data_IF_562390925775
#
_entry.id   IF_562390925775
#
_cell.length_a   1.000
_cell.length_b   1.000
_cell.length_c   1.000
_cell.angle_alpha   90.00
_cell.angle_beta   90.00
_cell.angle_gamma   90.00
#
_symmetry.space_group_name_H-M   'P 1'
#
loop_
_entity.id
_entity.type
_entity.pdbx_description
1 polymer ?
#
# COMPACT_ATOMS: atom_id res chain seq x y z
N UNK A 1 13.34 12.87 10.39
CA UNK A 1 14.09 11.51 10.16
C UNK A 1 14.55 12.48 8.53
N UNK A 2 15.92 11.89 8.20
CA UNK A 2 15.98 11.85 6.80
C UNK A 2 15.30 11.71 6.01
N UNK A 3 14.85 11.67 4.20
CA UNK A 3 14.28 11.23 3.29
C UNK A 3 15.20 9.59 3.02
N UNK A 4 13.92 8.69 3.22
CA UNK A 4 14.86 7.56 2.42
C UNK A 4 15.39 6.78 3.89
N UNK A 5 15.53 7.12 5.53
CA UNK A 5 15.78 6.71 6.83
C UNK A 5 14.58 5.28 6.67
N UNK A 6 15.62 4.63 7.43
CA UNK A 6 14.45 3.41 7.50
C UNK A 6 13.85 3.49 8.66
N UNK A 7 12.42 3.33 8.75
CA UNK A 7 11.22 3.46 9.89
C UNK A 7 11.54 2.24 10.79
N UNK A 8 11.38 0.89 10.21
CA UNK A 8 11.43 -0.47 9.91
C UNK A 8 11.16 -1.61 9.52
N UNK A 9 11.10 -2.70 9.85
CA UNK A 9 10.86 -3.59 9.15
C UNK A 9 9.56 -4.47 9.36
N UNK A 10 8.50 -4.91 8.92
CA UNK A 10 7.35 -5.48 8.82
C UNK A 10 7.82 -7.17 9.20
N UNK A 11 7.31 -7.84 9.97
CA UNK A 11 7.38 -9.24 10.17
C UNK A 11 7.97 -10.23 9.19
N UNK A 12 7.33 -10.06 7.58
CA UNK A 12 7.51 -9.98 6.74
C UNK A 12 9.02 -10.07 5.86
N UNK A 13 9.70 -9.05 6.82
CA UNK A 13 10.98 -8.56 5.99
C UNK A 13 10.79 -7.25 5.39
N UNK A 14 9.74 -6.07 4.79
CA UNK A 14 9.54 -5.74 4.06
C UNK A 14 9.71 -4.27 4.55
N UNK A 15 10.61 -3.44 4.44
CA UNK A 15 11.27 -2.32 5.07
C UNK A 15 10.38 -1.12 4.62
N UNK A 16 9.99 -0.32 5.86
CA UNK A 16 9.31 0.87 5.55
C UNK A 16 11.03 1.49 5.95
N UNK A 17 10.13 2.97 4.88
CA UNK A 17 11.07 3.84 4.50
C UNK A 17 10.40 5.86 5.04
N UNK A 18 11.20 5.84 5.47
CA UNK A 18 11.06 7.68 5.62
C UNK A 18 10.49 8.53 4.12
N UNK A 19 9.27 8.80 4.04
CA UNK A 19 8.94 9.69 2.80
C UNK A 19 9.24 11.35 3.33
N UNK A 20 9.90 11.86 3.87
CA UNK A 20 9.73 13.47 4.21
C UNK A 20 11.19 13.60 3.12
N UNK A 21 10.10 14.37 2.05
CA UNK A 21 10.42 15.45 0.78
C UNK A 21 11.40 16.47 1.32
N UNK A 22 11.28 17.14 2.50
CA UNK A 22 11.81 18.10 2.34
C UNK A 22 12.81 17.82 3.10
N UNK A 23 13.36 16.53 3.26
CA UNK A 23 14.91 16.36 3.53
C UNK A 23 15.17 15.35 2.56
N UNK A 24 15.39 15.37 1.25
CA UNK A 24 15.79 15.00 0.15
C UNK A 24 17.70 15.42 -0.18
N UNK A 25 18.45 14.54 0.27
CA UNK A 25 19.69 14.75 0.01
C UNK A 25 20.30 13.95 -1.65
N UNK A 26 20.62 15.08 -2.24
CA UNK A 26 21.29 14.62 -3.75
C UNK A 26 21.89 13.50 -3.45
N UNK A 27 21.99 11.96 -4.74
CA UNK A 27 22.83 11.15 -4.89
C UNK A 27 24.42 11.86 -4.74
N UNK A 28 25.36 10.91 -3.95
CA UNK A 28 26.42 11.10 -3.91
C UNK A 28 27.28 11.71 -5.21
N UNK A 29 26.91 11.73 -5.93
CA UNK A 29 27.85 11.78 -7.50
C UNK A 29 27.07 13.44 -7.60
N UNK A 30 26.62 13.82 -6.98
CA UNK A 30 25.77 15.25 -6.99
C UNK A 30 24.96 14.90 -8.60
N UNK A 31 24.11 13.62 -8.93
CA UNK A 31 22.65 13.62 -9.55
C UNK A 31 21.71 13.56 -9.12
N UNK A 32 20.58 14.13 -10.20
CA UNK A 32 19.19 14.46 -9.64
C UNK A 32 18.65 13.24 -8.56
N UNK A 33 17.82 13.19 -7.97
CA UNK A 33 17.25 11.84 -7.02
C UNK A 33 16.44 11.04 -7.63
N UNK A 34 17.00 9.96 -7.56
CA UNK A 34 15.97 8.94 -8.45
C UNK A 34 15.02 8.76 -7.57
N UNK A 35 13.59 9.46 -8.09
CA UNK A 35 12.50 9.03 -6.85
C UNK A 35 11.75 7.84 -7.29
N UNK A 36 11.99 7.22 -8.55
CA UNK A 36 11.40 5.60 -9.03
C UNK A 36 12.31 4.42 -7.77
N UNK A 37 11.16 3.58 -7.41
CA UNK A 37 11.67 2.53 -6.56
C UNK A 37 11.30 1.30 -7.48
N UNK A 38 12.27 0.19 -7.35
CA UNK A 38 12.06 -1.28 -7.82
C UNK A 38 11.97 -1.88 -6.57
N UNK A 39 11.10 -3.45 -7.24
CA UNK A 39 12.17 -4.45 -5.97
C UNK A 39 11.88 -5.78 -7.16
N UNK A 40 12.71 -7.00 -6.67
CA UNK A 40 12.69 -7.88 -7.62
C UNK A 40 11.40 -8.99 -7.09
N UNK A 41 10.49 -9.29 -8.37
CA UNK A 41 9.64 -10.35 -8.37
C UNK A 41 9.83 -11.93 -7.72
N UNK A 42 9.62 -12.56 -7.82
CA UNK A 42 9.49 -14.44 -7.34
C UNK A 42 10.77 -14.69 -8.53
N UNK A 43 10.86 -14.22 -9.40
CA UNK A 43 12.08 -14.64 -10.46
C UNK A 43 13.14 -13.72 -10.78
N UNK A 44 13.34 -13.03 -9.59
CA UNK A 44 14.38 -11.76 -9.56
C UNK A 44 14.04 -10.55 -10.26
N UNK A 45 13.26 -10.55 -11.39
CA UNK A 45 12.98 -9.86 -12.28
C UNK A 45 12.68 -8.04 -11.51
N UNK A 46 13.69 -7.40 -11.89
CA UNK A 46 12.92 -5.70 -11.37
C UNK A 46 11.70 -5.30 -12.27
N UNK A 47 11.01 -5.31 -10.93
CA UNK A 47 9.35 -4.35 -11.19
C UNK A 47 9.27 -3.43 -10.10
N UNK A 48 9.09 -2.48 -11.23
CA UNK A 48 8.50 -0.87 -10.37
C UNK A 48 7.52 -1.02 -9.41
N UNK A 49 7.80 -0.72 -8.26
CA UNK A 49 6.89 -0.49 -7.23
C UNK A 49 6.60 1.10 -6.74
N UNK A 50 6.54 1.55 -7.14
CA UNK A 50 6.00 3.35 -6.86
C UNK A 50 6.89 4.69 -6.81
N UNK A 51 6.50 5.57 -6.82
CA UNK A 51 7.89 6.87 -6.34
C UNK A 51 8.24 6.28 -4.67
N UNK A 52 9.39 6.40 -4.18
CA UNK A 52 10.09 6.44 -3.26
C UNK A 52 9.25 7.68 -2.30
N UNK A 53 8.96 7.31 -0.69
CA UNK A 53 8.58 6.15 -0.11
C UNK A 53 7.18 6.53 0.35
N UNK A 54 6.44 6.48 -0.82
CA UNK A 54 5.02 6.61 -0.80
C UNK A 54 4.03 5.50 -0.39
N UNK A 55 2.97 5.39 0.52
CA UNK A 55 1.98 4.65 0.83
C UNK A 55 1.50 3.59 -0.59
N UNK A 56 1.62 4.01 -1.26
CA UNK A 56 1.24 2.95 -2.53
C UNK A 56 2.60 2.21 -2.97
N UNK A 57 3.49 2.74 -2.86
CA UNK A 57 4.82 1.90 -2.99
C UNK A 57 4.84 1.00 -2.42
N UNK A 58 4.51 1.62 -1.11
CA UNK A 58 4.72 0.53 0.12
C UNK A 58 4.13 -0.79 -0.01
N UNK A 59 2.99 -0.60 -0.58
CA UNK A 59 1.71 -1.48 -0.62
C UNK A 59 2.10 -2.27 -1.86
N UNK A 60 2.40 -1.79 -2.93
CA UNK A 60 2.52 -2.75 -3.82
C UNK A 60 3.57 -3.72 -3.83
N UNK A 61 5.06 -2.75 -3.06
CA UNK A 61 6.23 -3.58 -2.92
C UNK A 61 6.09 -4.67 -2.33
N UNK A 62 5.02 -4.30 -1.00
CA UNK A 62 4.66 -5.47 -0.52
C UNK A 62 4.20 -7.00 -1.09
N UNK A 63 3.04 -6.35 -1.93
CA UNK A 63 2.60 -7.31 -2.94
C UNK A 63 3.05 -7.66 -3.65
N UNK A 64 4.11 -7.76 -4.32
CA UNK A 64 5.17 -8.05 -5.53
C UNK A 64 5.98 -8.86 -4.75
N UNK A 65 6.37 -9.02 -3.45
CA UNK A 65 7.05 -9.39 -2.69
C UNK A 65 6.63 -10.70 -2.01
N UNK A 66 5.46 -10.25 -1.33
CA UNK A 66 5.00 -11.33 -0.75
C UNK A 66 3.87 -12.04 -1.33
N UNK A 67 3.00 -11.33 -2.43
CA UNK A 67 2.18 -12.41 -3.15
C UNK A 67 2.10 -12.79 -4.69
N UNK A 68 3.20 -11.95 -5.15
CA UNK A 68 3.77 -12.31 -6.70
C UNK A 68 2.58 -11.48 -7.76
N UNK A 69 1.56 -10.49 -7.01
CA UNK A 69 0.86 -9.40 -7.49
C UNK A 69 1.21 -8.16 -7.78
N UNK A 70 0.81 -7.50 -8.61
CA UNK A 70 1.27 -6.83 -9.22
C UNK A 70 0.29 -5.32 -8.88
N UNK A 71 -0.36 -4.31 -7.91
CA UNK A 71 -1.02 -3.27 -7.80
C UNK A 71 -0.92 -1.94 -9.03
N UNK A 72 -1.57 -2.12 -9.88
CA UNK A 72 -1.37 -0.72 -11.03
C UNK A 72 -1.35 0.26 -10.42
N UNK A 73 -0.67 1.43 -11.23
CA UNK A 73 -0.62 2.58 -10.87
C UNK A 73 -2.18 3.33 -10.46
N UNK A 74 -1.81 4.06 -9.62
CA UNK A 74 -3.01 4.82 -9.01
C UNK A 74 -2.91 6.24 -8.67
N UNK A 75 -3.72 7.08 -8.77
CA UNK A 75 -3.11 8.57 -8.65
C UNK A 75 -3.57 8.87 -7.34
N UNK A 76 -4.77 8.18 -6.90
CA UNK A 76 -5.27 8.30 -5.39
C UNK A 76 -4.46 6.75 -4.56
N UNK A 77 -4.62 6.28 -2.95
CA UNK A 77 -4.15 5.46 -2.83
C UNK A 77 -6.54 4.54 -2.56
N UNK A 78 -7.28 5.91 -2.48
CA UNK A 78 -8.32 5.63 -2.35
C UNK A 78 -8.99 5.11 -3.80
N UNK A 79 -8.24 5.08 -4.58
CA UNK A 79 -8.85 4.56 -5.81
C UNK A 79 -8.67 3.23 -5.62
N UNK A 80 -7.62 2.60 -5.20
CA UNK A 80 -7.43 1.10 -4.88
C UNK A 80 -8.82 0.42 -4.11
N UNK A 81 -9.58 0.90 -3.84
CA UNK A 81 -10.96 0.27 -3.37
C UNK A 81 -12.50 0.17 -4.19
N UNK A 82 -11.97 0.94 -5.60
CA UNK A 82 -12.81 0.58 -7.00
C UNK A 82 -12.06 -0.51 -7.45
N UNK A 83 -10.91 -1.11 -7.20
CA UNK A 83 -10.25 -1.94 -8.45
C UNK A 83 -11.12 -3.05 -8.35
N UNK A 84 -11.16 -3.86 -9.45
CA UNK A 84 -11.71 -5.53 -9.23
C UNK A 84 -10.82 -6.65 -9.32
N UNK A 85 -9.18 -5.97 -9.76
CA UNK A 85 -8.46 -7.00 -10.21
C UNK A 85 -7.16 -6.38 -10.30
N UNK A 86 -6.00 -6.91 -10.11
CA UNK A 86 -4.60 -6.95 -10.04
C UNK A 86 -3.76 -8.08 -10.82
N UNK A 87 -2.86 -7.79 -11.36
CA UNK A 87 -1.57 -8.97 -11.96
C UNK A 87 -0.94 -9.75 -11.46
N UNK A 88 -0.84 -10.91 -11.33
CA UNK A 88 0.31 -12.25 -10.83
C UNK A 88 1.06 -11.94 -12.06
N UNK A 89 2.32 -11.37 -11.31
CA UNK A 89 3.67 -11.20 -12.33
C UNK A 89 3.71 -12.62 -12.63
N UNK A 90 4.30 -13.48 -12.07
CA UNK A 90 4.71 -15.22 -12.58
C UNK A 90 3.88 -15.41 -13.93
N UNK A 91 2.74 -15.41 -14.25
CA UNK A 91 1.94 -16.31 -15.45
C UNK A 91 0.96 -14.85 -16.10
N UNK A 92 1.04 -13.74 -15.71
CA UNK A 92 0.18 -12.68 -16.08
C UNK A 92 -1.16 -12.49 -15.88
N UNK A 93 -1.75 -13.45 -14.69
CA UNK A 93 -3.11 -13.89 -15.06
C UNK A 93 -3.58 -12.86 -14.42
N UNK A 94 -4.78 -12.54 -13.97
CA UNK A 94 -5.76 -11.79 -13.45
C UNK A 94 -5.82 -12.60 -11.75
N UNK A 95 -5.52 -11.44 -10.53
CA UNK A 95 -5.68 -11.87 -9.49
C UNK A 95 -7.39 -11.16 -9.05
N UNK A 96 -8.18 -11.69 -8.52
CA UNK A 96 -9.45 -10.96 -8.10
C UNK A 96 -9.49 -10.16 -6.79
N UNK A 97 -9.90 -9.14 -6.35
CA UNK A 97 -9.68 -8.33 -5.35
C UNK A 97 -11.44 -8.65 -4.76
N UNK A 98 -11.33 -8.65 -3.55
CA UNK A 98 -12.41 -8.67 -2.48
C UNK A 98 -12.51 -7.57 -1.80
N UNK A 99 -13.28 -6.44 -1.81
CA UNK A 99 -12.93 -5.15 -0.94
C UNK A 99 -14.33 -6.09 0.34
N UNK A 100 -13.74 -5.59 1.62
CA UNK A 100 -14.74 -5.75 2.88
C UNK A 100 -14.51 -4.91 3.34
N UNK A 101 -15.87 -4.16 3.63
CA UNK A 101 -16.43 -2.52 4.08
C UNK A 101 -16.54 -2.95 5.80
N UNK A 102 -15.52 -2.24 6.43
CA UNK A 102 -15.58 -1.89 7.92
C UNK A 102 -17.07 -1.73 8.79
N UNK A 103 -17.50 -2.42 9.86
CA UNK A 103 -18.60 -1.92 9.95
C UNK A 103 -20.12 -3.06 9.57
N UNK A 104 -19.33 -3.63 8.44
CA UNK A 104 -20.63 -4.01 7.38
C UNK A 104 -20.36 -5.83 7.37
N UNK A 105 -18.68 -5.88 7.04
CA UNK A 105 -18.50 -7.46 6.94
C UNK A 105 -18.07 -8.37 8.16
N UNK A 106 -18.47 -9.42 7.80
CA UNK A 106 -18.30 -10.47 8.72
C UNK A 106 -16.48 -11.61 8.74
N UNK A 107 -16.20 -10.76 7.58
CA UNK A 107 -14.75 -11.60 7.09
C UNK A 107 -13.63 -10.63 7.56
N UNK A 108 -12.70 -11.05 8.46
CA UNK A 108 -11.75 -10.89 9.67
C UNK A 108 -10.47 -10.41 8.70
N UNK A 109 -10.38 -9.70 8.85
CA UNK A 109 -9.33 -9.10 8.13
C UNK A 109 -7.27 -9.57 8.27
N UNK A 110 -7.01 -9.84 7.59
CA UNK A 110 -5.86 -10.87 7.11
C UNK A 110 -4.24 -10.14 7.11
N UNK A 111 -2.97 -10.94 7.52
CA UNK A 111 -1.59 -10.43 6.92
C UNK A 111 -2.27 -10.19 5.21
N UNK A 112 -1.78 -9.04 4.92
CA UNK A 112 -1.20 -8.50 3.60
C UNK A 112 -2.06 -8.23 2.87
N UNK A 113 -3.66 -7.63 4.03
CA UNK A 113 -4.53 -7.18 3.13
C UNK A 113 -4.39 -5.89 2.93
N UNK A 114 -5.28 -5.00 2.15
CA UNK A 114 -4.48 -3.05 2.11
C UNK A 114 -5.78 -2.71 3.10
N UNK A 115 -5.62 -2.25 4.65
CA UNK A 115 -6.18 -0.98 4.86
C UNK A 115 -6.59 0.01 3.95
N UNK A 116 -7.52 0.46 3.51
CA UNK A 116 -8.04 1.92 2.64
C UNK A 116 -8.81 2.89 3.35
N UNK A 117 -7.93 4.22 3.60
CA UNK A 117 -8.88 4.98 3.82
C UNK A 117 -9.32 6.14 3.15
N UNK A 118 -10.32 6.87 3.77
CA UNK A 118 -11.25 7.86 2.51
C UNK A 118 -10.53 8.96 2.45
N UNK A 119 -10.82 9.74 1.43
CA UNK A 119 -10.64 11.44 0.86
C UNK A 119 -10.86 12.05 1.84
N UNK A 120 -10.06 13.16 2.59
CA UNK A 120 -10.60 13.91 3.28
C UNK A 120 -9.85 15.40 2.97
N UNK A 121 -9.75 16.48 3.35
CA UNK A 121 -9.88 17.48 2.83
C UNK A 121 -7.87 17.69 3.59
N UNK A 122 -7.69 17.42 4.55
CA UNK A 122 -6.43 17.05 4.74
C UNK A 122 -5.43 15.65 4.21
N UNK A 123 -6.02 14.90 3.74
CA UNK A 123 -5.60 13.61 2.99
C UNK A 123 -6.61 13.58 1.44
N UNK A 124 -5.88 14.38 0.79
CA UNK A 124 -7.22 14.83 -0.57
C UNK A 124 -6.60 13.11 -1.49
N UNK A 125 -5.95 12.52 -1.39
CA UNK A 125 -5.10 11.28 -1.74
C UNK A 125 -5.45 10.14 -0.87
N UNK A 126 -6.30 10.45 -0.27
CA UNK A 126 -6.76 9.11 1.05
C UNK A 126 -5.14 8.62 1.46
N UNK A 127 -5.22 7.37 1.99
CA UNK A 127 -4.05 6.45 2.23
C UNK A 127 -4.30 5.14 2.25
N UNK A 128 -3.38 4.30 2.05
CA UNK A 128 -3.40 2.65 2.14
C UNK A 128 -2.07 1.87 2.85
N UNK A 129 -2.35 1.15 3.96
CA UNK A 129 -1.54 0.42 4.65
C UNK A 129 -1.65 -0.61 4.33
N UNK A 130 -0.47 -1.86 4.69
CA UNK A 130 -0.92 -2.86 4.72
C UNK A 130 -0.82 -3.48 6.17
N UNK A 131 -1.74 -4.82 6.36
CA UNK A 131 -1.70 -4.99 7.68
C UNK A 131 -0.53 -6.69 7.85
N UNK A 132 0.43 -6.17 9.22
CA UNK A 132 1.24 -6.50 9.28
C UNK A 132 0.20 -8.29 10.31
N UNK A 133 -0.40 -7.57 11.14
CA UNK A 133 -0.49 -8.56 12.41
C UNK A 133 -1.82 -8.15 12.67
N UNK A 134 -2.79 -9.22 13.04
CA UNK A 134 -4.16 -9.71 13.40
C UNK A 134 -4.35 -9.63 14.83
N UNK A 135 -4.46 -9.37 15.67
CA UNK A 135 -5.22 -10.32 17.29
C UNK A 135 -6.48 -10.40 17.19
N UNK A 136 -7.35 -10.44 18.24
CA UNK A 136 -8.76 -10.88 18.38
C UNK A 136 -8.96 -9.17 18.78
N UNK A 137 -8.47 -8.70 19.25
CA UNK A 137 -8.83 -7.16 19.77
C UNK A 137 -8.15 -5.93 18.75
N UNK A 138 -6.90 -6.47 18.19
CA UNK A 138 -6.30 -4.92 17.72
C UNK A 138 -5.82 -5.51 15.96
N UNK A 139 -5.40 -4.57 15.26
CA UNK A 139 -4.81 -4.79 13.74
C UNK A 139 -3.61 -3.80 13.79
N UNK A 140 -2.76 -4.44 13.17
CA UNK A 140 -1.16 -3.65 12.93
C UNK A 140 -0.93 -2.97 11.67
N UNK A 141 -0.93 -2.79 11.11
CA UNK A 141 -0.35 -2.18 9.78
C UNK A 141 1.07 -1.39 9.63
N UNK A 142 1.63 -2.11 9.01
CA UNK A 142 2.98 -1.37 8.37
C UNK A 142 2.63 -0.26 6.84
N UNK A 143 3.08 0.74 6.93
CA UNK A 143 2.77 1.90 6.08
C UNK A 143 4.09 3.05 5.76
N UNK A 144 3.99 3.33 4.75
CA UNK A 144 5.19 5.04 4.53
C UNK A 144 4.10 6.04 4.49
N UNK A 145 4.65 7.22 4.55
CA UNK A 145 4.00 8.54 4.57
C UNK A 145 2.84 9.07 5.12
N UNK A 146 2.85 8.28 6.17
CA UNK A 146 1.93 8.48 7.33
C UNK A 146 2.29 9.38 8.42
N UNK A 147 3.36 9.12 9.28
CA UNK A 147 4.20 9.49 10.37
C UNK A 147 5.75 9.51 10.27
N UNK A 148 6.22 10.15 9.73
CA UNK A 148 7.83 10.52 8.77
C UNK A 148 8.96 10.52 10.34
N UNK A 149 8.15 10.82 11.44
CA UNK A 149 8.95 11.29 12.75
C UNK A 149 9.39 10.22 13.92
N UNK A 150 8.59 9.10 13.28
CA UNK A 150 8.13 7.79 13.99
C UNK A 150 8.63 6.92 13.60
N UNK A 151 9.37 6.56 14.09
CA UNK A 151 10.50 4.87 14.14
C UNK A 151 9.08 3.52 14.70
N UNK A 152 9.18 2.33 13.52
CA UNK A 152 7.55 1.81 14.18
C UNK A 152 7.82 1.12 15.47
N UNK A 153 6.91 0.64 15.89
CA UNK A 153 6.59 -0.01 17.21
C UNK A 153 7.50 -1.15 17.45
N UNK A 154 8.83 -1.92 18.33
CA UNK A 154 9.80 -2.81 18.39
C UNK A 154 9.88 -2.99 16.91
N UNK A 155 9.82 -1.82 16.00
CA UNK A 155 10.53 -2.19 14.65
C UNK A 155 9.37 -2.57 13.37
N UNK A 156 7.93 -3.47 13.81
CA UNK A 156 8.02 -4.41 12.91
C UNK A 156 6.12 -3.92 12.65
N UNK A 157 5.90 -2.39 12.89
CA UNK A 157 4.59 -2.09 12.91
C UNK A 157 4.77 -1.19 12.84
N UNK A 158 3.65 0.41 12.33
CA UNK A 158 3.91 1.70 12.20
C UNK A 158 2.48 2.09 13.24
N UNK A 159 1.73 1.46 13.10
CA UNK A 159 0.18 1.89 13.89
C UNK A 159 -0.28 0.49 14.21
N UNK A 160 -1.27 1.13 15.40
CA UNK A 160 -2.10 -0.18 15.76
C UNK A 160 -3.68 0.30 15.98
N UNK A 161 -4.64 -0.06 15.44
CA UNK A 161 -5.72 0.33 15.80
C UNK A 161 -6.36 -0.91 16.17
N UNK A 162 -7.83 -0.67 17.10
CA UNK A 162 -8.93 -1.13 17.85
C UNK A 162 -9.62 -2.21 16.40
N UNK A 163 -9.82 -3.44 17.07
CA UNK A 163 -10.64 -4.30 16.18
C UNK A 163 -11.81 -4.99 16.96
N UNK A 164 -13.04 -4.83 16.45
CA UNK A 164 -13.66 -5.37 17.37
C UNK A 164 -14.69 -6.26 16.34
N UNK A 165 -15.26 -7.10 17.21
CA UNK A 165 -16.06 -8.04 16.19
C UNK A 165 -17.66 -8.28 16.85
N UNK A 166 -18.57 -8.07 16.67
CA UNK A 166 -20.18 -7.72 16.96
C UNK A 166 -20.06 -9.12 17.42
N UNK A 167 -20.60 -9.81 18.78
CA UNK A 167 -20.90 -10.87 19.32
C UNK A 167 -22.22 -11.70 18.26
N UNK A 168 -23.12 -10.90 18.21
CA UNK A 168 -24.49 -11.75 17.24
C UNK A 168 -23.81 -11.69 15.96
N UNK A 169 -24.03 -10.83 15.28
CA UNK A 169 -24.28 -10.59 13.80
C UNK A 169 -22.68 -11.21 13.28
N UNK A 170 -21.45 -11.19 13.74
CA UNK A 170 -20.02 -11.60 13.76
C UNK A 170 -19.34 -10.76 13.00
N UNK A 171 -20.35 -9.15 12.66
CA UNK A 171 -19.26 -7.97 12.00
C UNK A 171 -18.54 -7.51 12.53
N UNK A 172 -16.94 -7.22 11.83
CA UNK A 172 -15.86 -7.25 11.95
C UNK A 172 -16.12 -5.24 12.08
N UNK A 173 -15.71 -4.32 12.79
CA UNK A 173 -15.18 -3.05 12.74
C UNK A 173 -13.51 -2.67 12.87
N UNK A 174 -12.97 -2.10 12.14
CA UNK A 174 -12.14 -1.43 12.25
C UNK A 174 -11.98 -0.16 12.73
N UNK A 175 -11.16 0.69 14.15
CA UNK A 175 -11.38 1.53 14.56
C UNK A 175 -10.39 2.34 14.64
N UNK A 176 -10.39 3.97 13.78
CA UNK A 176 -9.60 4.97 13.49
C UNK A 176 -10.30 6.07 14.05
N UNK A 177 -9.55 6.54 15.04
CA UNK A 177 -10.38 7.81 15.85
C UNK A 177 -10.04 9.43 14.95
N UNK A 178 -9.19 9.22 14.08
CA UNK A 178 -8.72 10.17 13.33
C UNK A 178 -9.31 10.58 12.21
N UNK A 179 -9.35 9.42 11.29
CA UNK A 179 -9.57 9.10 9.99
C UNK A 179 -10.64 8.20 9.24
N UNK A 180 -11.96 8.33 8.57
CA UNK A 180 -12.58 7.08 7.76
C UNK A 180 -11.76 6.54 7.31
N UNK A 181 -12.38 5.58 6.78
CA UNK A 181 -11.47 4.00 6.52
C UNK A 181 -12.72 3.54 5.79
N UNK A 182 -12.60 2.49 4.26
CA UNK A 182 -13.37 1.94 3.83
C UNK A 182 -13.68 0.46 4.32
N UNK A 183 -12.61 0.13 4.72
CA UNK A 183 -12.64 -1.49 5.42
C UNK A 183 -10.70 -2.24 4.30
N UNK A 184 -11.01 -3.38 4.13
CA UNK A 184 -9.94 -3.60 3.82
C UNK A 184 -9.84 -4.39 2.12
N UNK A 185 -8.84 -4.62 1.79
CA UNK A 185 -8.99 -5.01 0.32
C UNK A 185 -7.60 -6.19 0.21
N UNK A 186 -8.65 -7.39 -0.05
CA UNK A 186 -7.99 -9.02 -0.63
C UNK A 186 -7.07 -9.73 -1.73
N UNK A 187 -6.01 -9.78 -2.02
CA UNK A 187 -5.93 -10.47 -3.18
C UNK A 187 -6.17 -11.59 -2.87
N UNK A 188 -7.37 -12.31 -3.86
CA UNK A 188 -7.87 -13.62 -3.91
C UNK A 188 -7.16 -14.56 -4.60
N UNK A 189 -6.40 -15.21 -3.82
CA UNK A 189 -4.90 -15.59 -4.77
C UNK A 189 -5.68 -17.05 -4.93
N UNK A 190 -6.37 -18.10 -4.37
CA UNK A 190 -6.77 -19.50 -4.58
C UNK A 190 -7.96 -19.74 -5.72
N UNK A 191 -8.21 -18.24 -6.73
CA UNK A 191 -8.94 -18.66 -7.88
C UNK A 191 -7.84 -17.67 -9.07
N UNK A 192 -7.46 -18.34 -9.41
CA UNK A 192 -6.72 -18.62 -11.14
C UNK A 192 -7.69 -18.42 -11.78
N UNK A 193 -8.57 -16.84 -12.39
CA UNK A 193 -9.51 -17.07 -13.96
C UNK A 193 -8.54 -17.04 -14.77
N UNK A 194 -9.12 -18.09 -15.99
CA UNK A 194 -7.91 -18.31 -17.16
C UNK A 194 -7.51 -16.62 -17.61
N UNK A 195 -6.20 -16.88 -17.82
CA UNK A 195 -5.61 -15.90 -18.41
C UNK A 195 -6.44 -14.99 -19.37
N UNK A 196 -7.49 -13.89 -18.92
CA UNK A 196 -7.84 -12.65 -20.38
C UNK A 196 -6.32 -12.57 -21.01
N UNK A 197 -6.50 -12.03 -22.54
CA UNK A 197 -5.70 -11.51 -22.89
C UNK A 197 -5.34 -9.66 -22.28
N UNK A 198 -4.58 -9.83 -21.77
CA UNK A 198 -4.27 -8.27 -21.28
C UNK A 198 -3.33 -7.86 -21.89
N UNK A 199 -3.63 -6.67 -22.66
CA UNK A 199 -2.93 -5.79 -22.90
C UNK A 199 -3.11 -4.45 -22.39
N UNK A 200 -1.79 -4.14 -21.70
CA UNK A 200 -1.51 -2.81 -21.08
C UNK A 200 -2.21 -2.01 -21.92
N UNK A 201 -2.60 -0.55 -21.29
CA UNK A 201 -2.82 0.48 -22.30
C UNK A 201 -0.70 0.30 -22.64
N UNK A 202 -0.51 1.18 -23.76
CA UNK A 202 1.18 1.22 -23.82
C UNK A 202 1.37 2.95 -22.88
N UNK A 203 0.94 3.44 -22.68
CA UNK A 203 0.91 4.41 -21.83
C UNK A 203 1.36 4.02 -20.29
N UNK A 204 1.51 2.93 -19.83
CA UNK A 204 1.67 2.73 -18.22
C UNK A 204 3.64 2.44 -17.75
N UNK A 205 3.96 2.94 -18.50
CA UNK A 205 5.66 2.50 -18.74
C UNK A 205 5.66 3.51 -18.89
N UNK A 206 5.58 5.19 -19.32
CA UNK A 206 6.49 6.09 -20.21
C UNK A 206 6.27 7.28 -19.58
N UNK A 207 4.95 7.26 -19.02
CA UNK A 207 4.45 8.85 -18.65
C UNK A 207 4.23 9.07 -17.11
N UNK A 208 5.77 9.85 -16.72
CA UNK A 208 5.48 10.19 -15.49
C UNK A 208 5.94 11.59 -15.51
N UNK A 209 5.23 12.10 -16.57
CA UNK A 209 5.01 13.56 -16.41
C UNK A 209 3.72 14.27 -16.31
N UNK A 210 2.48 13.71 -16.02
CA UNK A 210 1.45 13.99 -15.87
C UNK A 210 1.34 14.01 -14.03
N UNK A 211 2.20 13.13 -13.15
CA UNK A 211 1.86 13.53 -11.73
C UNK A 211 2.09 14.88 -11.65
N UNK A 212 3.31 15.31 -12.41
CA UNK A 212 4.00 16.33 -11.19
C UNK A 212 3.52 18.31 -11.65
N UNK A 213 1.97 18.11 -11.70
CA UNK A 213 1.93 19.78 -12.46
C UNK A 213 0.54 19.72 -11.17
N UNK A 214 0.18 18.42 -9.81
CA UNK A 214 -0.79 18.52 -8.75
C UNK A 214 -0.05 19.01 -7.99
N UNK A 215 0.96 18.91 -7.51
CA UNK A 215 1.34 18.96 -5.87
C UNK A 215 2.00 20.56 -6.04
N UNK A 216 1.08 21.52 -6.05
CA UNK A 216 1.69 22.79 -5.60
C UNK A 216 1.83 23.09 -4.21
N UNK A 217 2.99 22.88 -3.83
CA UNK A 217 3.65 23.35 -2.92
C UNK A 217 3.49 24.72 -2.41
N UNK A 218 2.39 25.49 -1.61
CA UNK A 218 2.50 27.12 -1.41
C UNK A 218 3.11 27.05 -0.04
N UNK A 219 3.42 28.21 0.06
CA UNK A 219 4.36 29.01 0.48
C UNK A 219 4.53 28.80 2.11
#
# INVERSE_FOLDING_TARGET
MPHGAVLGAASNGVIGYNSNYKHIVPDADGSPYDHLSYVKDSRGKLVYSGDKWQCVEYARRTWISQLDVWLPNTAKASDIWDRKFVKRLSDGSRVKLNMFTSGVTTKRPAVNDLIIWKLTEAQPVGHVAVVAEVTDTHLRVAEQNADNDRLWSGGHWSREFPLSRDPVSGVYTLHDAEDELFGWVRAELATVAPPLPWNPPEEDITSVDGLYGMINFGP
#
